data_IF_835028899674
#
_entry.id   IF_835028899674
#
_cell.length_a   1.000
_cell.length_b   1.000
_cell.length_c   1.000
_cell.angle_alpha   90.00
_cell.angle_beta   90.00
_cell.angle_gamma   90.00
#
_symmetry.space_group_name_H-M   'P 1'
#
loop_
_entity.id
_entity.type
_entity.pdbx_description
1 polymer ?
#
# COMPACT_ATOMS: atom_id res chain seq x y z
N UNK A 1 -16.56 6.07 -1.67
CA UNK A 1 -16.87 6.96 -1.86
C UNK A 1 -15.74 7.04 -3.05
N UNK A 2 -14.51 7.31 -3.06
CA UNK A 2 -13.91 7.86 -4.27
C UNK A 2 -13.37 6.74 -5.04
N UNK A 3 -13.11 5.15 -4.53
CA UNK A 3 -13.52 4.02 -5.44
C UNK A 3 -14.18 4.31 -6.37
N UNK A 4 -16.03 4.65 -6.13
CA UNK A 4 -16.88 4.42 -6.72
C UNK A 4 -16.54 5.79 -8.43
N UNK A 5 -16.51 6.97 -7.53
CA UNK A 5 -16.07 7.81 -8.63
C UNK A 5 -14.92 7.21 -9.55
N UNK A 6 -13.96 6.43 -9.17
CA UNK A 6 -12.56 6.45 -10.06
C UNK A 6 -13.30 4.92 -11.14
N UNK A 7 -14.23 3.92 -10.42
CA UNK A 7 -14.37 2.78 -10.89
C UNK A 7 -15.88 3.17 -12.31
N UNK A 8 -16.49 4.45 -11.64
CA UNK A 8 -17.26 5.48 -12.64
C UNK A 8 -16.47 5.68 -14.22
N UNK A 9 -15.47 5.99 -14.04
CA UNK A 9 -14.97 6.68 -14.79
C UNK A 9 -13.43 5.51 -15.60
N UNK A 10 -13.34 4.17 -14.98
CA UNK A 10 -12.73 3.13 -15.24
C UNK A 10 -11.45 3.53 -14.82
N UNK A 11 -10.65 4.30 -13.69
CA UNK A 11 -10.17 4.62 -13.50
C UNK A 11 -9.23 3.92 -12.74
N UNK A 12 -7.73 3.54 -11.83
CA UNK A 12 -7.34 2.44 -10.87
C UNK A 12 -7.27 3.70 -9.28
N UNK A 13 -7.70 3.44 -8.69
CA UNK A 13 -7.43 3.58 -7.12
C UNK A 13 -6.29 3.47 -6.52
N UNK A 14 -5.28 4.22 -5.72
CA UNK A 14 -4.26 3.82 -4.97
C UNK A 14 -4.89 4.77 -3.82
N UNK A 15 -4.28 3.63 -2.53
CA UNK A 15 -4.32 4.26 -1.47
C UNK A 15 -3.50 4.27 -0.88
N UNK A 16 -2.45 5.27 -0.07
CA UNK A 16 -1.42 5.63 0.70
C UNK A 16 -1.95 5.68 2.28
N UNK A 17 -1.16 4.92 2.68
CA UNK A 17 -1.68 4.31 4.01
C UNK A 17 -0.19 4.99 5.09
N UNK A 18 0.11 5.61 4.60
CA UNK A 18 1.34 6.59 5.13
C UNK A 18 2.31 5.56 6.52
N UNK A 19 2.58 4.25 6.10
CA UNK A 19 3.62 3.54 7.01
C UNK A 19 4.76 4.24 8.12
N UNK A 20 5.06 4.73 7.58
CA UNK A 20 6.10 5.51 8.35
C UNK A 20 5.19 6.39 9.72
N UNK A 21 4.40 7.10 9.43
CA UNK A 21 3.74 7.46 10.51
C UNK A 21 2.91 6.44 11.38
N UNK A 22 2.06 5.16 10.53
CA UNK A 22 1.33 4.55 11.38
C UNK A 22 2.35 3.93 12.41
N UNK A 23 4.00 3.48 12.19
CA UNK A 23 4.48 2.51 12.50
C UNK A 23 4.84 1.05 12.97
N UNK A 24 3.32 1.35 13.56
CA UNK A 24 2.66 0.05 14.28
C UNK A 24 2.21 -1.11 13.00
N UNK A 25 3.13 -2.55 13.31
CA UNK A 25 2.79 -3.55 12.01
C UNK A 25 1.19 -3.75 12.50
N UNK A 26 0.14 -3.83 13.57
CA UNK A 26 -0.87 -3.62 14.06
C UNK A 26 -1.69 -2.52 13.08
N UNK A 27 -1.46 -1.66 12.70
CA UNK A 27 -1.77 -0.04 12.42
C UNK A 27 -1.94 0.19 10.93
N UNK A 28 -0.40 -0.89 10.08
CA UNK A 28 -0.47 -0.68 9.03
C UNK A 28 -1.11 -2.04 8.44
N UNK A 29 -1.10 -3.31 9.50
CA UNK A 29 -2.52 -4.50 8.95
C UNK A 29 -3.80 -3.65 8.86
N UNK A 30 -4.16 -3.16 9.42
CA UNK A 30 -5.81 -2.78 9.83
C UNK A 30 -5.25 -1.38 8.59
N UNK A 31 -4.92 -0.51 8.44
CA UNK A 31 -5.29 0.27 7.19
C UNK A 31 -5.12 -0.49 5.99
N UNK A 32 -4.03 -1.55 5.60
CA UNK A 32 -4.09 -1.90 4.21
C UNK A 32 -5.34 -2.90 4.20
N UNK A 33 -6.01 -3.46 5.39
CA UNK A 33 -7.15 -4.58 5.27
C UNK A 33 -8.72 -3.59 4.80
N UNK A 34 -8.34 -2.64 5.83
CA UNK A 34 -9.80 -1.25 5.56
C UNK A 34 -9.55 -1.47 3.92
N UNK A 35 -8.01 -0.12 3.80
CA UNK A 35 -8.05 0.19 2.07
C UNK A 35 -8.60 -1.06 1.32
N UNK A 36 -8.73 -2.20 1.16
CA UNK A 36 -8.52 -3.47 0.83
C UNK A 36 -10.31 -3.68 0.47
N UNK A 37 -10.99 -3.59 1.90
CA UNK A 37 -12.46 -3.67 2.20
C UNK A 37 -13.05 -2.50 1.23
N UNK A 38 -12.80 -1.55 1.30
CA UNK A 38 -13.28 -0.32 1.18
C UNK A 38 -12.81 -0.39 -0.97
N UNK A 39 -12.16 -1.45 -1.64
CA UNK A 39 -12.19 -1.65 -2.91
C UNK A 39 -10.42 -0.93 -3.60
N UNK A 40 -9.78 -0.59 -2.33
CA UNK A 40 -8.53 -0.01 -3.22
C UNK A 40 -7.68 -1.23 -4.76
N UNK A 41 -7.49 -0.79 -5.58
CA UNK A 41 -6.71 -1.06 -6.52
C UNK A 41 -5.20 -1.69 -6.65
N UNK A 42 -4.51 -0.83 -5.58
CA UNK A 42 -3.35 -0.83 -5.41
C UNK A 42 -3.23 -0.50 -3.72
N UNK A 43 -2.03 -0.79 -2.41
CA UNK A 43 -1.68 -0.32 -1.71
C UNK A 43 -0.63 0.32 -0.94
N UNK A 44 -0.63 1.44 -1.26
CA UNK A 44 0.82 2.34 -1.64
C UNK A 44 1.49 2.53 -0.26
N UNK A 45 2.77 2.42 0.10
CA UNK A 45 3.37 2.76 1.43
C UNK A 45 3.54 4.10 2.24
N UNK A 46 3.65 5.30 0.58
CA UNK A 46 4.35 6.36 1.50
C UNK A 46 3.85 8.11 0.19
N UNK A 47 3.63 9.00 1.02
CA UNK A 47 3.69 9.95 -0.01
C UNK A 47 4.66 10.15 -0.56
N UNK A 48 6.02 10.21 0.06
CA UNK A 48 7.58 10.41 -0.37
C UNK A 48 7.46 11.63 0.37
N UNK A 49 6.62 12.39 1.57
CA UNK A 49 6.69 13.78 2.37
C UNK A 49 6.93 13.56 3.59
N UNK A 50 7.29 12.63 4.29
CA UNK A 50 7.22 12.83 5.51
C UNK A 50 8.84 11.58 5.59
N UNK A 51 9.35 11.89 6.73
CA UNK A 51 10.34 10.84 6.97
C UNK A 51 10.77 10.00 6.97
N UNK A 52 9.92 8.71 7.48
CA UNK A 52 10.13 7.57 7.08
C UNK A 52 8.63 7.07 6.41
N UNK A 53 9.06 6.28 5.11
CA UNK A 53 8.61 5.77 3.45
C UNK A 53 8.78 4.67 3.48
N UNK A 54 8.70 3.85 2.78
CA UNK A 54 8.83 2.55 1.80
C UNK A 54 10.33 1.84 2.81
N UNK A 55 10.00 0.56 3.64
CA UNK A 55 10.58 0.24 3.91
C UNK A 55 10.60 -1.28 3.36
N UNK A 56 11.32 -2.60 3.60
CA UNK A 56 11.33 -4.17 2.84
C UNK A 56 10.25 -4.46 4.35
N UNK A 57 10.40 -4.27 5.33
CA UNK A 57 9.32 -4.60 6.67
C UNK A 57 8.09 -4.06 6.38
N UNK A 58 7.78 -2.74 5.95
CA UNK A 58 6.62 -2.27 5.97
C UNK A 58 5.88 -3.35 4.61
N UNK A 59 6.62 -3.39 3.39
CA UNK A 59 6.56 -4.04 2.33
C UNK A 59 5.75 -5.43 2.81
N UNK A 60 7.20 -6.25 3.26
CA UNK A 60 6.24 -7.33 3.40
C UNK A 60 5.21 -7.28 4.20
N UNK A 61 4.95 -6.98 5.38
CA UNK A 61 3.41 -6.92 6.24
C UNK A 61 2.19 -6.88 5.07
N UNK A 62 2.53 -5.61 4.39
CA UNK A 62 1.27 -4.88 3.15
C UNK A 62 1.12 -5.93 2.56
N UNK A 63 2.31 -7.02 1.46
CA UNK A 63 2.01 -8.04 0.81
C UNK A 63 1.42 -9.17 1.52
N UNK A 64 1.90 -9.47 2.52
CA UNK A 64 1.36 -10.39 3.11
C UNK A 64 -0.32 -10.73 3.57
N UNK A 65 -0.81 -9.00 4.05
CA UNK A 65 -2.10 -9.11 4.07
C UNK A 65 -2.73 -9.07 2.38
N UNK A 66 -2.09 -8.62 1.75
CA UNK A 66 -2.63 -9.05 0.27
C UNK A 66 -2.43 -10.45 0.30
N UNK A 67 -1.68 -11.52 0.80
CA UNK A 67 -2.35 -12.99 0.09
C UNK A 67 -2.95 -12.80 1.45
N UNK A 68 -2.80 -13.19 3.03
CA UNK A 68 -3.79 -13.53 3.48
C UNK A 68 -5.32 -12.85 3.30
N UNK A 69 -5.41 -11.95 2.88
CA UNK A 69 -6.86 -11.45 1.99
C UNK A 69 -7.49 -12.64 0.71
N UNK A 70 -6.28 -13.22 0.17
CA UNK A 70 -6.82 -13.55 -0.95
C UNK A 70 -6.82 -13.10 -2.32
N UNK A 71 -6.16 -11.65 -2.40
CA UNK A 71 -6.99 -10.73 -3.63
C UNK A 71 -5.51 -10.18 -4.06
N UNK A 72 -4.81 -11.08 -4.31
CA UNK A 72 -3.45 -10.98 -5.05
C UNK A 72 -3.85 -10.98 -6.74
N UNK A 73 -4.90 -11.25 -6.93
CA UNK A 73 -5.05 -11.08 -8.64
C UNK A 73 -5.88 -9.48 -8.61
N UNK A 74 -6.36 -9.11 -7.79
CA UNK A 74 -7.18 -7.88 -7.59
C UNK A 74 -6.75 -6.58 -6.91
N UNK A 75 -5.35 -6.66 -6.19
CA UNK A 75 -4.71 -5.14 -5.25
C UNK A 75 -3.56 -5.95 -5.80
N UNK A 76 -2.85 -4.86 -6.32
CA UNK A 76 -1.82 -4.39 -6.35
C UNK A 76 -0.39 -3.92 -4.96
N UNK A 77 0.55 -4.38 -5.65
CA UNK A 77 1.52 -3.50 -3.71
C UNK A 77 2.37 -2.12 -4.62
N UNK A 78 2.47 -1.04 -4.08
CA UNK A 78 3.80 -0.23 -4.44
C UNK A 78 4.15 0.43 -3.20
N UNK A 79 5.75 -0.14 -3.30
CA UNK A 79 6.80 0.78 -2.21
C UNK A 79 7.16 2.10 -3.21
N UNK A 80 6.84 2.94 -2.45
CA UNK A 80 7.47 4.79 -2.61
C UNK A 80 7.89 5.17 -1.49
N UNK A 81 8.59 6.27 -2.19
CA UNK A 81 9.64 7.27 -1.43
C UNK A 81 10.70 6.53 -0.32
N UNK A 82 11.84 6.53 -0.79
CA UNK A 82 13.09 6.13 -0.37
C UNK A 82 13.83 4.42 -0.94
N UNK A 83 12.97 4.22 -2.49
CA UNK A 83 13.97 3.62 -2.87
C UNK A 83 14.42 4.27 -4.11
N UNK A 84 15.80 4.50 -3.89
CA UNK A 84 17.13 5.25 -4.86
C UNK A 84 17.33 4.58 -5.72
N UNK A 85 18.17 2.97 -5.43
CA UNK A 85 18.92 2.88 -6.28
C UNK A 85 18.39 1.16 -6.91
N UNK A 86 19.02 0.77 -7.92
CA UNK A 86 18.64 -0.82 -8.51
C UNK A 86 18.51 -1.36 -7.80
N UNK A 87 19.69 -1.78 -6.35
CA UNK A 87 19.74 -2.44 -5.15
C UNK A 87 18.51 -2.45 -4.51
N UNK A 88 18.22 -1.06 -4.04
CA UNK A 88 16.69 -0.97 -3.31
C UNK A 88 15.63 -1.92 -3.69
N UNK A 89 15.56 -1.60 -4.97
CA UNK A 89 14.56 -2.43 -6.22
C UNK A 89 14.42 -3.63 -6.45
N UNK A 90 15.73 -4.35 -6.11
CA UNK A 90 15.66 -5.90 -6.30
C UNK A 90 15.29 -6.53 -4.85
N UNK A 91 15.42 -5.56 -3.54
CA UNK A 91 15.12 -6.33 -2.52
C UNK A 91 13.11 -6.59 -2.35
#
# INVERSE_FOLDING_TARGET
ACKDACAAANVLLKVIIETGELKEEALIRKASEISIKAGADFIKTSTGKVPVNATPESARIMMEVIRDMGVSKTVGFKPAGGVRTAEDAQQ
#
